data_IF_768499993805
#
_entry.id   IF_768499993805
#
_cell.length_a   1.000
_cell.length_b   1.000
_cell.length_c   1.000
_cell.angle_alpha   90.00
_cell.angle_beta   90.00
_cell.angle_gamma   90.00
#
_symmetry.space_group_name_H-M   'P 1'
#
loop_
_entity.id
_entity.type
_entity.pdbx_description
1 polymer ?
#
# COMPACT_ATOMS: atom_id res chain seq x y z
N UNK A 1 34.38 0.69 -71.62
CA UNK A 1 32.93 1.69 -71.89
C UNK A 1 31.76 0.65 -72.51
N UNK A 2 30.53 0.74 -72.30
CA UNK A 2 29.88 2.05 -71.31
C UNK A 2 29.38 1.57 -70.17
N UNK A 3 28.73 2.59 -69.42
CA UNK A 3 26.95 2.32 -68.38
C UNK A 3 26.57 3.51 -68.91
N UNK A 4 25.24 3.79 -67.98
CA UNK A 4 24.44 3.10 -66.73
C UNK A 4 23.52 2.46 -67.71
N UNK A 5 22.30 2.08 -66.67
CA UNK A 5 21.52 2.84 -65.79
C UNK A 5 19.80 2.23 -65.43
N UNK A 6 19.77 1.70 -63.67
CA UNK A 6 18.39 1.89 -63.69
C UNK A 6 18.14 0.52 -62.85
N UNK A 7 17.73 0.12 -61.54
CA UNK A 7 17.68 -0.73 -61.12
C UNK A 7 15.88 -0.84 -61.44
N UNK A 8 15.99 -2.46 -61.45
CA UNK A 8 14.38 -2.96 -61.99
C UNK A 8 13.77 -3.65 -60.47
N UNK A 9 12.36 -3.71 -59.72
CA UNK A 9 12.24 -4.34 -58.95
C UNK A 9 11.77 -5.38 -59.03
N UNK A 10 12.34 -6.82 -58.60
CA UNK A 10 12.39 -7.77 -58.07
C UNK A 10 11.21 -8.49 -56.88
N UNK A 11 9.78 -8.45 -57.13
CA UNK A 11 8.91 -8.67 -56.02
C UNK A 11 9.49 -9.48 -54.97
N UNK A 12 9.39 -9.55 -53.61
CA UNK A 12 9.62 -10.58 -52.54
C UNK A 12 8.66 -11.36 -52.28
N UNK A 13 8.49 -12.71 -51.70
CA UNK A 13 7.70 -13.07 -51.44
C UNK A 13 6.78 -13.23 -50.57
N UNK A 14 7.43 -12.56 -49.17
CA UNK A 14 6.89 -11.64 -48.14
C UNK A 14 5.93 -10.38 -48.21
N UNK A 15 5.75 -10.05 -49.31
CA UNK A 15 4.73 -8.93 -49.72
C UNK A 15 3.49 -9.24 -49.75
N UNK A 16 3.52 -10.56 -50.65
CA UNK A 16 1.77 -11.29 -50.46
C UNK A 16 1.52 -12.22 -49.34
N UNK A 17 2.53 -12.41 -48.36
CA UNK A 17 1.86 -12.36 -46.96
C UNK A 17 1.67 -11.00 -45.86
N UNK A 18 1.76 -10.08 -46.38
CA UNK A 18 1.39 -8.84 -45.63
C UNK A 18 0.14 -8.26 -46.25
N UNK A 19 -0.52 -8.78 -47.44
CA UNK A 19 -1.30 -8.53 -48.05
C UNK A 19 -2.46 -9.22 -47.45
N UNK A 20 -2.50 -10.17 -46.91
CA UNK A 20 -3.55 -11.37 -46.44
C UNK A 20 -3.52 -10.82 -44.72
N UNK A 21 -2.37 -10.29 -44.23
CA UNK A 21 -2.62 -9.81 -42.39
C UNK A 21 -3.38 -8.66 -42.54
N UNK A 22 -3.62 -7.79 -42.99
CA UNK A 22 -4.34 -6.51 -42.95
C UNK A 22 -5.85 -6.35 -42.74
N UNK A 23 -6.03 -7.01 -43.29
CA UNK A 23 -8.02 -7.45 -43.40
C UNK A 23 -8.16 -7.89 -41.99
N UNK A 24 -7.47 -8.80 -40.94
CA UNK A 24 -8.34 -9.18 -39.75
C UNK A 24 -7.82 -7.96 -38.94
N UNK A 25 -7.52 -6.78 -39.08
CA UNK A 25 -7.29 -6.20 -38.21
C UNK A 25 -7.87 -4.74 -38.59
N UNK A 26 -9.20 -4.83 -39.39
CA UNK A 26 -10.28 -3.91 -39.57
C UNK A 26 -11.51 -4.45 -38.88
N UNK A 27 -11.48 -5.35 -39.07
CA UNK A 27 -12.80 -5.88 -38.04
C UNK A 27 -12.96 -5.63 -36.64
N UNK A 28 -11.68 -5.74 -35.58
CA UNK A 28 -11.10 -5.57 -34.26
C UNK A 28 -11.71 -3.51 -33.85
N UNK A 29 -11.22 -2.73 -34.59
CA UNK A 29 -11.51 -1.32 -34.83
C UNK A 29 -12.98 -1.03 -34.89
N UNK A 30 -13.91 -1.63 -36.03
CA UNK A 30 -14.60 -1.39 -35.93
C UNK A 30 -15.91 -1.63 -34.75
N UNK A 31 -15.55 -2.58 -33.94
CA UNK A 31 -16.13 -2.95 -32.57
C UNK A 31 -15.90 -1.67 -31.34
N UNK A 32 -14.72 -1.43 -31.11
CA UNK A 32 -14.10 -0.39 -29.75
C UNK A 32 -15.06 1.08 -30.39
N UNK A 33 -15.32 1.34 -31.99
CA UNK A 33 -16.34 3.11 -31.86
C UNK A 33 -17.51 2.53 -31.97
N UNK A 34 -18.00 1.63 -31.18
CA UNK A 34 -19.51 1.47 -30.63
C UNK A 34 -19.87 1.89 -29.53
N UNK A 35 -18.73 1.30 -28.53
CA UNK A 35 -18.71 1.76 -26.90
C UNK A 35 -18.04 3.06 -26.09
N UNK A 36 -18.21 4.15 -27.27
CA UNK A 36 -18.13 5.18 -26.89
C UNK A 36 -19.54 6.30 -26.04
N UNK A 37 -19.92 6.23 -24.69
CA UNK A 37 -20.91 6.54 -24.38
C UNK A 37 -20.28 8.38 -24.70
N UNK A 38 -21.08 9.34 -24.40
CA UNK A 38 -21.13 10.84 -25.16
C UNK A 38 -20.10 11.20 -24.01
N UNK A 39 -19.47 12.10 -24.65
CA UNK A 39 -18.57 13.23 -23.93
C UNK A 39 -18.96 14.59 -24.29
N UNK A 40 -20.09 14.82 -24.93
CA UNK A 40 -20.43 16.36 -25.40
C UNK A 40 -20.76 17.32 -24.31
N UNK A 41 -20.55 18.10 -23.43
CA UNK A 41 -21.01 18.64 -22.32
C UNK A 41 -19.83 19.33 -22.00
N UNK A 42 -19.73 20.68 -22.55
CA UNK A 42 -18.57 21.88 -22.60
C UNK A 42 -19.50 22.77 -21.57
N UNK A 43 -18.75 22.53 -20.25
CA UNK A 43 -19.47 23.76 -19.23
C UNK A 43 -19.44 23.49 -17.88
N UNK A 44 -18.40 22.40 -17.24
CA UNK A 44 -18.34 22.33 -16.22
C UNK A 44 -16.81 22.10 -15.74
N UNK A 45 -15.93 23.02 -14.96
CA UNK A 45 -15.06 23.23 -14.58
C UNK A 45 -14.97 22.12 -12.92
N UNK A 46 -14.22 21.16 -12.94
CA UNK A 46 -14.37 20.36 -11.70
C UNK A 46 -14.16 21.06 -10.72
N UNK A 47 -14.97 21.40 -9.68
CA UNK A 47 -15.01 22.01 -8.39
C UNK A 47 -14.47 20.79 -7.34
N UNK A 48 -13.38 20.93 -7.15
CA UNK A 48 -12.76 19.97 -5.78
C UNK A 48 -14.03 19.51 -4.87
N UNK A 49 -14.27 17.99 -4.79
CA UNK A 49 -15.54 17.50 -4.45
C UNK A 49 -15.28 17.63 -3.01
N UNK A 50 -15.74 18.35 -2.55
CA UNK A 50 -15.63 18.31 -1.35
C UNK A 50 -16.37 17.55 0.03
N UNK A 51 -17.08 16.89 -0.99
CA UNK A 51 -17.71 15.83 -0.41
C UNK A 51 -17.07 14.50 -0.22
N UNK A 52 -15.68 14.08 -1.08
CA UNK A 52 -14.94 13.19 -1.15
C UNK A 52 -13.28 13.36 -0.02
N UNK A 53 -13.31 14.74 0.31
CA UNK A 53 -12.34 14.78 1.63
C UNK A 53 -13.51 15.16 2.96
N UNK A 54 -14.64 15.39 2.45
CA UNK A 54 -15.51 15.23 4.01
C UNK A 54 -15.55 13.51 4.37
N UNK A 55 -15.89 12.87 3.25
CA UNK A 55 -16.00 11.47 3.36
C UNK A 55 -15.23 10.52 3.58
N UNK A 56 -13.09 11.28 2.89
CA UNK A 56 -12.01 10.66 4.06
C UNK A 56 -12.07 10.89 5.17
N UNK A 57 -12.55 11.91 5.75
CA UNK A 57 -12.68 12.01 7.08
C UNK A 57 -13.55 11.22 8.12
N UNK A 58 -14.64 9.56 7.47
CA UNK A 58 -14.99 9.29 8.01
C UNK A 58 -14.36 7.60 7.50
N UNK A 59 -13.41 7.43 7.96
CA UNK A 59 -12.24 6.54 8.04
C UNK A 59 -12.75 5.67 9.17
N UNK A 60 -14.01 4.22 8.66
CA UNK A 60 -14.56 3.46 9.63
C UNK A 60 -13.47 2.69 9.90
N UNK A 61 -12.21 2.79 10.72
CA UNK A 61 -10.94 1.60 11.17
C UNK A 61 -11.36 1.99 12.62
N UNK A 62 -11.11 1.26 13.63
CA UNK A 62 -10.59 1.26 14.96
C UNK A 62 -10.04 2.53 15.17
N UNK A 63 -10.44 3.16 16.57
CA UNK A 63 -9.91 4.23 16.81
C UNK A 63 -8.48 4.41 17.10
N UNK A 64 -8.08 5.44 17.27
CA UNK A 64 -6.79 5.65 17.33
C UNK A 64 -6.63 5.39 19.22
N UNK A 65 -7.59 5.99 19.89
CA UNK A 65 -7.72 4.83 21.04
C UNK A 65 -7.62 3.47 21.61
N UNK A 66 -8.31 2.66 20.25
CA UNK A 66 -8.55 1.59 20.57
C UNK A 66 -6.80 1.01 20.20
N UNK A 67 -6.10 1.53 19.57
CA UNK A 67 -5.08 1.07 19.04
C UNK A 67 -4.14 1.23 19.92
N UNK A 68 -3.97 2.10 20.74
CA UNK A 68 -3.34 2.70 21.79
C UNK A 68 -3.60 1.36 23.09
N UNK A 69 -5.08 1.27 23.37
CA UNK A 69 -5.48 0.34 24.54
C UNK A 69 -5.05 -0.79 24.15
N UNK A 70 -5.07 -1.39 22.64
CA UNK A 70 -4.32 -2.67 22.20
C UNK A 70 -2.98 -2.77 22.64
N UNK A 71 -2.08 -1.74 22.26
CA UNK A 71 -0.68 -1.76 22.60
C UNK A 71 -0.37 -2.17 24.29
N UNK A 72 -1.02 -1.09 25.12
CA UNK A 72 -1.34 -1.38 26.35
C UNK A 72 -1.55 -2.77 26.86
N UNK A 73 -2.64 -3.28 26.73
CA UNK A 73 -2.71 -4.71 26.87
C UNK A 73 -1.93 -5.44 26.67
N UNK A 74 -1.15 -5.72 25.25
CA UNK A 74 -0.04 -6.51 24.23
C UNK A 74 1.11 -6.34 25.52
N UNK A 75 1.16 -5.22 25.64
CA UNK A 75 2.66 -4.85 26.46
C UNK A 75 2.52 -5.72 28.10
N UNK A 76 0.96 -5.63 28.33
CA UNK A 76 1.11 -6.20 29.73
C UNK A 76 1.06 -7.83 29.98
N UNK A 77 0.59 -8.11 28.67
CA UNK A 77 0.30 -9.81 28.24
C UNK A 77 2.12 -9.96 28.27
N UNK A 78 2.93 -9.19 27.38
CA UNK A 78 4.27 -10.12 27.32
C UNK A 78 5.01 -9.43 28.21
N UNK A 79 5.25 -8.88 29.28
CA UNK A 79 6.00 -8.64 30.72
C UNK A 79 5.05 -9.83 31.75
N UNK A 80 4.08 -10.28 31.60
CA UNK A 80 3.74 -11.21 32.56
C UNK A 80 4.20 -12.77 32.13
N UNK A 81 3.95 -12.43 30.25
CA UNK A 81 4.48 -13.89 29.81
C UNK A 81 5.87 -14.30 30.25
N UNK A 82 6.98 -13.03 30.04
CA UNK A 82 8.54 -13.19 30.53
C UNK A 82 8.60 -13.46 32.03
N UNK A 83 7.67 -12.96 32.26
CA UNK A 83 7.83 -12.95 33.97
C UNK A 83 7.71 -14.42 34.43
N UNK A 84 6.74 -14.87 34.00
CA UNK A 84 6.36 -16.54 34.05
C UNK A 84 7.44 -17.24 33.26
N UNK A 85 7.73 -17.09 32.37
CA UNK A 85 9.19 -18.20 31.20
C UNK A 85 10.21 -17.91 32.64
N UNK A 86 10.70 -16.87 33.39
CA UNK A 86 11.64 -16.46 34.10
C UNK A 86 11.26 -17.33 35.52
N UNK A 87 10.36 -17.48 35.63
CA UNK A 87 9.64 -18.06 36.96
C UNK A 87 9.70 -19.46 36.73
N UNK A 88 9.20 -20.34 35.76
CA UNK A 88 9.68 -21.79 35.32
C UNK A 88 10.76 -22.39 35.20
N UNK A 89 11.44 -21.03 34.68
CA UNK A 89 13.63 -21.24 34.20
C UNK A 89 13.73 -21.16 35.61
N UNK A 90 13.83 -20.19 36.64
CA UNK A 90 14.39 -20.26 38.21
C UNK A 90 14.05 -21.59 38.78
N UNK A 91 12.24 -22.29 39.08
CA UNK A 91 11.99 -23.26 39.18
C UNK A 91 12.93 -24.73 38.65
N UNK A 92 13.29 -24.84 37.76
CA UNK A 92 14.10 -25.62 36.91
C UNK A 92 12.92 -26.28 36.22
N UNK A 93 11.56 -25.76 35.61
CA UNK A 93 10.79 -26.50 35.12
C UNK A 93 10.75 -26.71 33.67
N UNK A 94 11.85 -25.68 32.98
CA UNK A 94 12.29 -25.34 31.59
C UNK A 94 13.75 -24.96 31.24
N UNK A 95 14.67 -26.01 30.85
CA UNK A 95 15.84 -25.89 30.32
C UNK A 95 15.48 -24.46 28.99
N UNK A 96 14.87 -23.99 28.80
CA UNK A 96 14.42 -23.30 27.76
C UNK A 96 15.08 -21.56 28.06
N UNK A 97 16.39 -21.14 28.80
CA UNK A 97 16.58 -20.26 28.60
C UNK A 97 17.18 -19.37 28.10
N UNK A 98 17.60 -19.58 26.37
CA UNK A 98 17.02 -18.96 25.20
C UNK A 98 15.59 -18.52 25.25
N UNK A 99 14.71 -18.91 25.12
CA UNK A 99 13.26 -18.58 25.14
C UNK A 99 13.07 -17.78 25.98
N UNK A 100 13.01 -17.59 27.17
CA UNK A 100 13.23 -16.75 28.36
C UNK A 100 13.76 -15.59 28.51
N UNK A 101 14.93 -15.39 27.60
CA UNK A 101 15.68 -14.67 27.34
C UNK A 101 15.52 -13.78 26.24
N UNK A 102 14.69 -14.42 24.82
CA UNK A 102 14.50 -13.70 23.93
C UNK A 102 12.87 -12.69 24.30
N UNK A 103 11.78 -13.90 25.62
CA UNK A 103 10.56 -13.25 25.69
C UNK A 103 11.39 -11.90 26.58
N UNK A 104 11.86 -12.00 27.92
CA UNK A 104 12.85 -10.60 28.27
C UNK A 104 13.32 -9.43 27.61
N UNK A 105 13.45 -9.94 26.61
CA UNK A 105 14.29 -9.02 25.05
C UNK A 105 12.99 -8.07 24.36
N UNK A 106 12.04 -9.12 24.08
CA UNK A 106 10.85 -8.73 23.41
C UNK A 106 9.49 -7.68 24.34
N UNK A 107 9.62 -8.10 25.70
CA UNK A 107 9.09 -7.20 27.00
C UNK A 107 9.79 -5.82 27.08
N UNK A 108 10.90 -5.92 27.14
CA UNK A 108 11.50 -4.60 27.21
C UNK A 108 11.61 -3.36 26.01
N UNK A 109 11.83 -3.99 24.93
CA UNK A 109 11.57 -3.31 23.37
C UNK A 109 10.23 -2.71 23.58
N UNK A 110 8.86 -4.12 23.97
CA UNK A 110 7.82 -3.16 23.58
C UNK A 110 7.47 -2.63 24.49
N UNK A 111 7.93 -2.56 26.09
CA UNK A 111 7.72 -1.14 27.02
C UNK A 111 8.31 -0.05 26.71
N UNK A 112 9.61 -0.28 25.90
CA UNK A 112 10.24 0.97 25.51
C UNK A 112 9.34 1.64 24.33
N UNK A 113 8.87 1.46 23.56
CA UNK A 113 8.03 1.35 22.33
C UNK A 113 6.69 2.13 22.92
N UNK A 114 5.73 1.73 24.02
CA UNK A 114 4.90 2.24 24.81
C UNK A 114 5.11 3.52 25.49
N UNK A 115 6.30 3.38 26.08
CA UNK A 115 6.55 4.63 26.42
C UNK A 115 7.14 5.75 25.43
N UNK A 116 7.62 5.74 24.57
CA UNK A 116 7.74 6.80 23.73
C UNK A 116 6.40 6.79 23.02
N UNK A 117 4.98 6.41 22.78
CA UNK A 117 3.59 6.24 22.26
C UNK A 117 3.11 6.99 23.59
N UNK A 118 3.42 7.07 24.58
CA UNK A 118 2.81 7.59 25.79
C UNK A 118 3.42 9.00 25.80
N UNK A 119 4.70 9.06 25.47
CA UNK A 119 5.31 10.76 24.93
C UNK A 119 4.64 11.35 24.15
N UNK A 120 5.15 10.66 22.85
CA UNK A 120 3.90 11.25 21.74
C UNK A 120 3.03 11.82 21.56
N UNK A 121 2.08 11.27 22.59
CA UNK A 121 0.36 11.70 23.23
C UNK A 121 0.38 12.45 23.95
N UNK A 122 0.95 12.30 24.59
CA UNK A 122 1.35 13.86 25.94
C UNK A 122 1.02 15.16 25.13
N UNK A 123 2.69 14.83 24.12
CA UNK A 123 3.05 16.14 23.24
C UNK A 123 1.95 16.61 21.97
N UNK A 124 1.35 15.54 21.75
CA UNK A 124 0.21 15.93 20.86
C UNK A 124 -0.78 16.50 21.37
N UNK A 125 -1.58 15.99 22.18
CA UNK A 125 -2.39 16.70 22.98
C UNK A 125 -2.13 18.22 23.46
N UNK A 126 -0.92 18.31 24.06
CA UNK A 126 -0.31 19.72 24.26
C UNK A 126 -0.70 20.57 23.00
N UNK A 127 0.14 19.99 21.84
CA UNK A 127 -0.06 20.69 20.66
C UNK A 127 -1.11 21.24 20.23
N UNK A 128 -2.06 20.17 20.10
CA UNK A 128 -3.42 20.66 20.12
C UNK A 128 -4.04 21.64 21.29
N UNK A 129 -3.56 21.57 22.50
CA UNK A 129 -3.89 22.64 23.20
C UNK A 129 -2.85 24.19 22.76
N UNK A 130 -2.32 24.24 22.40
CA UNK A 130 -1.02 24.93 21.91
C UNK A 130 -1.38 26.33 20.41
N UNK A 131 -2.16 25.58 19.75
CA UNK A 131 -2.53 25.78 18.33
C UNK A 131 -3.58 26.70 18.75
N UNK A 132 -3.57 27.83 18.80
CA UNK A 132 -5.08 29.55 18.63
C UNK A 132 -5.69 28.95 17.66
N UNK A 133 -7.39 29.65 17.74
CA UNK A 133 -8.22 29.71 16.88
C UNK A 133 -7.99 30.81 16.32
#
# INVERSE_FOLDING_TARGET
MPTPIGPASAFNQGDLLRLMQNDLHAANAAQLARDLPELQKPGAMATPNLDRLARAGQASGPSFTDLVGRLVNDVDAKGKEAASQVQSLVAGESDNLHQTMIAMQESGLAFTLLVEVRNKLVESYQELMRMPV
#
